data_IF_111858306976
#
_entry.id   IF_111858306976
#
_cell.length_a   1.000
_cell.length_b   1.000
_cell.length_c   1.000
_cell.angle_alpha   90.00
_cell.angle_beta   90.00
_cell.angle_gamma   90.00
#
_symmetry.space_group_name_H-M   'P 1'
#
loop_
_entity.id
_entity.type
_entity.pdbx_description
1 polymer ?
#
# COMPACT_ATOMS: atom_id res chain seq x y z
N UNK A 1 -25.64 11.33 -0.20
CA UNK A 1 -24.82 10.12 -1.11
C UNK A 1 -23.41 10.11 -1.12
N UNK A 2 -22.85 9.16 -0.14
CA UNK A 2 -21.13 9.48 -0.40
C UNK A 2 -20.70 8.80 -1.69
N UNK A 3 -20.19 9.83 -2.29
CA UNK A 3 -19.40 9.00 -3.53
C UNK A 3 -18.23 8.21 -3.24
N UNK A 4 -18.50 6.79 -3.05
CA UNK A 4 -16.88 5.94 -2.82
C UNK A 4 -16.89 5.45 -3.88
N UNK A 5 -15.62 6.52 -4.29
CA UNK A 5 -14.54 6.70 -5.70
C UNK A 5 -14.26 5.10 -5.60
N UNK A 6 -14.58 4.45 -5.98
CA UNK A 6 -13.93 3.12 -6.07
C UNK A 6 -12.52 3.13 -7.01
N UNK A 7 -11.46 3.25 -6.41
CA UNK A 7 -9.93 2.88 -7.48
C UNK A 7 -10.08 2.06 -8.25
N UNK A 8 -10.05 2.15 -9.31
CA UNK A 8 -10.10 1.00 -10.61
C UNK A 8 -8.68 0.78 -11.06
N UNK A 9 -8.39 -0.51 -11.53
CA UNK A 9 -7.64 -1.01 -12.20
C UNK A 9 -7.11 -0.57 -13.14
N UNK A 10 -5.86 0.35 -13.69
CA UNK A 10 -5.67 0.85 -15.07
C UNK A 10 -5.39 -0.40 -16.13
N UNK A 11 -5.22 -1.42 -16.07
CA UNK A 11 -5.09 -2.80 -16.87
C UNK A 11 -6.57 -2.99 -17.02
N UNK A 12 -7.55 -3.36 -16.37
CA UNK A 12 -8.99 -3.90 -16.66
C UNK A 12 -10.09 -3.30 -16.27
N UNK A 13 -9.96 -1.65 -15.76
CA UNK A 13 -10.85 -1.34 -15.43
C UNK A 13 -11.75 -1.64 -14.29
N UNK A 14 -11.35 -2.67 -13.35
CA UNK A 14 -12.04 -3.35 -12.45
C UNK A 14 -11.90 -2.57 -11.19
N UNK A 15 -12.15 -2.46 -10.19
CA UNK A 15 -12.25 -2.09 -9.04
C UNK A 15 -11.07 -2.90 -8.21
N UNK A 16 -9.98 -1.86 -7.58
CA UNK A 16 -9.23 -2.72 -6.65
C UNK A 16 -9.57 -2.42 -5.31
N UNK A 17 -8.76 -3.46 -4.72
CA UNK A 17 -9.10 -3.83 -3.44
C UNK A 17 -8.04 -3.32 -2.54
N UNK A 18 -8.86 -2.84 -1.23
CA UNK A 18 -7.23 -2.04 -0.38
C UNK A 18 -6.89 -3.48 0.55
N UNK A 19 -5.17 -3.62 0.47
CA UNK A 19 -5.09 -4.09 1.16
C UNK A 19 -3.81 -4.14 1.89
N UNK A 20 -3.48 -4.89 2.41
CA UNK A 20 -1.85 -4.95 3.80
C UNK A 20 -1.26 -6.25 3.66
N UNK A 21 0.34 -6.46 3.30
CA UNK A 21 0.69 -7.16 3.50
C UNK A 21 1.66 -6.97 4.76
N UNK A 22 2.28 -7.55 5.57
CA UNK A 22 3.26 -7.75 6.69
C UNK A 22 4.08 -8.79 6.47
N UNK A 23 5.76 -8.55 6.61
CA UNK A 23 6.36 -9.41 6.27
C UNK A 23 7.58 -9.42 7.80
N UNK A 24 7.71 -10.49 8.23
CA UNK A 24 8.72 -10.55 9.40
C UNK A 24 10.40 -10.62 8.60
N UNK A 25 10.87 -9.64 8.90
CA UNK A 25 12.19 -9.45 8.27
C UNK A 25 13.58 -9.81 9.51
N UNK A 26 14.89 -9.93 8.99
CA UNK A 26 15.75 -10.28 9.77
C UNK A 26 15.79 -9.37 11.26
N UNK A 27 16.70 -10.03 12.11
CA UNK A 27 16.70 -8.84 13.53
C UNK A 27 14.90 -8.24 13.99
N UNK A 28 14.17 -8.98 13.92
CA UNK A 28 12.91 -8.14 14.46
C UNK A 28 12.29 -7.05 13.73
N UNK A 29 12.62 -6.76 12.62
CA UNK A 29 12.44 -5.86 11.79
C UNK A 29 11.37 -6.46 11.49
N UNK A 30 10.24 -5.48 10.97
CA UNK A 30 8.75 -5.81 10.41
C UNK A 30 8.53 -4.90 9.70
N UNK A 31 8.18 -5.13 8.12
CA UNK A 31 7.80 -4.45 7.01
C UNK A 31 6.26 -4.36 6.63
N UNK A 32 5.25 -3.40 6.29
CA UNK A 32 3.62 -3.77 6.34
C UNK A 32 3.57 -2.88 4.84
N UNK A 33 3.35 -3.51 4.17
CA UNK A 33 3.54 -2.93 2.52
C UNK A 33 1.53 -2.81 2.58
N UNK A 34 1.24 -1.34 2.27
CA UNK A 34 -0.34 -0.64 1.97
C UNK A 34 -0.30 -0.41 0.60
N UNK A 35 -1.43 -1.40 0.12
CA UNK A 35 -1.62 -1.10 -1.51
C UNK A 35 -2.76 -1.75 -1.62
N UNK A 36 -3.34 -1.17 -3.13
CA UNK A 36 -4.55 -1.40 -3.55
C UNK A 36 -4.10 -2.87 -4.90
N UNK A 37 -4.70 -4.01 -4.96
CA UNK A 37 -4.58 -4.97 -5.52
C UNK A 37 -5.98 -5.12 -6.83
N UNK A 38 -5.62 -5.64 -7.86
CA UNK A 38 -7.10 -6.00 -8.63
C UNK A 38 -6.67 -7.18 -8.45
N UNK A 39 -8.27 -8.30 -7.85
CA UNK A 39 -8.08 -9.31 -7.66
C UNK A 39 -8.52 -10.11 -9.35
N UNK A 40 -8.48 -9.81 -10.26
CA UNK A 40 -8.77 -10.38 -11.67
C UNK A 40 -7.27 -10.44 -11.97
N UNK A 41 -6.91 -9.13 -11.96
CA UNK A 41 -5.54 -9.20 -13.41
C UNK A 41 -3.83 -9.38 -12.27
N UNK A 42 -4.57 -9.00 -10.94
CA UNK A 42 -3.28 -9.04 -9.77
C UNK A 42 -2.66 -7.42 -9.75
N UNK A 43 -3.05 -7.04 -10.72
CA UNK A 43 -2.25 -5.22 -10.88
C UNK A 43 -1.95 -4.49 -9.70
N UNK A 44 -0.92 -4.35 -8.93
CA UNK A 44 -0.81 -3.62 -7.39
C UNK A 44 -0.44 -2.07 -7.39
N UNK A 45 -0.88 -1.07 -6.89
CA UNK A 45 -0.67 0.31 -6.82
C UNK A 45 -0.18 0.30 -5.18
N UNK A 46 0.38 0.30 -4.90
CA UNK A 46 1.68 0.99 -3.71
C UNK A 46 1.00 1.95 -3.22
N UNK A 47 0.18 1.82 -1.85
CA UNK A 47 0.52 3.50 -0.94
C UNK A 47 1.15 3.61 -0.18
N UNK A 48 1.71 2.91 1.03
CA UNK A 48 2.78 3.27 2.13
C UNK A 48 3.40 1.80 1.82
N UNK A 49 4.53 2.20 2.96
CA UNK A 49 5.32 1.12 3.23
C UNK A 49 5.78 1.41 4.65
N UNK A 50 5.47 0.68 5.78
CA UNK A 50 5.52 1.41 7.38
C UNK A 50 6.88 0.26 7.92
N UNK A 51 8.30 0.43 7.79
CA UNK A 51 9.19 -0.22 8.77
C UNK A 51 9.08 -0.12 10.25
N UNK A 52 9.15 -1.18 11.01
CA UNK A 52 8.93 -1.10 12.22
C UNK A 52 10.35 -2.02 12.76
N UNK A 53 11.15 -1.25 13.32
CA UNK A 53 12.33 -1.86 14.01
C UNK A 53 12.51 -1.69 15.56
N UNK A 54 12.76 -2.67 16.48
CA UNK A 54 13.09 -2.58 17.20
C UNK A 54 14.60 -2.25 18.40
N UNK A 55 14.43 -0.74 18.56
CA UNK A 55 16.00 -0.77 18.94
C UNK A 55 15.88 -0.26 20.77
N UNK A 56 17.28 -1.50 21.27
CA UNK A 56 16.32 -1.54 22.52
C UNK A 56 15.11 -1.48 23.25
N UNK A 57 14.78 -0.47 24.08
CA UNK A 57 13.68 -0.12 24.58
C UNK A 57 12.94 0.33 23.24
N UNK A 58 13.15 1.05 22.28
CA UNK A 58 12.99 2.01 21.96
C UNK A 58 11.88 1.24 20.19
N UNK A 59 11.28 1.48 20.31
CA UNK A 59 10.71 1.59 18.39
C UNK A 59 10.22 2.17 17.81
N UNK A 60 11.48 2.23 16.39
CA UNK A 60 11.17 3.04 15.49
C UNK A 60 10.29 2.75 14.22
N UNK A 61 9.79 3.68 13.83
CA UNK A 61 8.30 3.74 12.47
C UNK A 61 8.89 4.42 11.41
N UNK A 62 9.01 3.89 10.42
CA UNK A 62 10.00 4.54 9.27
C UNK A 62 8.93 4.08 8.38
N UNK A 63 7.67 5.36 7.81
CA UNK A 63 6.83 5.81 7.07
C UNK A 63 7.06 6.02 6.09
N UNK A 64 6.50 5.47 4.66
CA UNK A 64 6.90 6.03 3.09
C UNK A 64 5.56 5.89 2.69
N UNK A 65 5.83 7.45 1.95
CA UNK A 65 3.72 7.59 1.49
C UNK A 65 3.99 7.77 0.03
N UNK A 66 3.66 6.71 -1.17
CA UNK A 66 4.11 6.74 -2.53
C UNK A 66 2.47 7.70 -2.60
N UNK A 67 3.47 8.91 -3.62
CA UNK A 67 2.46 10.22 -4.29
C UNK A 67 1.66 8.92 -5.23
N UNK A 68 0.35 9.37 -5.10
CA UNK A 68 -1.06 9.11 -6.16
C UNK A 68 -1.10 9.86 -7.09
N UNK A 69 0.17 10.85 -7.25
CA UNK A 69 -0.48 11.87 -8.65
C UNK A 69 -0.61 10.62 -10.16
N UNK A 70 -1.93 10.57 -10.29
CA UNK A 70 -2.13 10.30 -11.52
C UNK A 70 -2.29 11.46 -12.44
N UNK A 71 -1.52 11.82 -13.32
CA UNK A 71 -1.43 12.48 -14.30
C UNK A 71 -3.08 12.05 -14.93
N UNK A 72 -4.37 13.05 -14.46
CA UNK A 72 -5.62 13.44 -15.58
C UNK A 72 -4.89 14.26 -16.28
N UNK A 73 -4.58 13.39 -17.54
CA UNK A 73 -4.53 14.39 -18.45
C UNK A 73 -5.57 14.66 -19.18
N UNK A 74 -6.34 15.70 -19.71
CA UNK A 74 -7.35 16.47 -19.95
C UNK A 74 -6.93 17.64 -20.67
#
# INVERSE_FOLDING_TARGET
MAVSTSIKCSKDGNPMIFTYESEKLDKGLVRVTIYYKCPLCGSRRDLEELRIERSGENIVITRRVYSVFSEQGT
#
